data_IF_550415259233
#
_entry.id   IF_550415259233
#
_cell.length_a   1.000
_cell.length_b   1.000
_cell.length_c   1.000
_cell.angle_alpha   90.00
_cell.angle_beta   90.00
_cell.angle_gamma   90.00
#
_symmetry.space_group_name_H-M   'P 1'
#
loop_
_entity.id
_entity.type
_entity.pdbx_description
1 polymer ?
#
# COMPACT_ATOMS: atom_id res chain seq x y z
N UNK A 1 9.77 0.76 4.11
CA UNK A 1 10.53 -0.34 4.37
C UNK A 1 11.20 -1.05 2.89
N UNK A 2 12.48 -0.95 2.98
CA UNK A 2 13.06 -0.97 1.84
C UNK A 2 13.90 -2.88 1.64
N UNK A 3 13.15 -3.55 1.36
CA UNK A 3 13.93 -4.90 1.14
C UNK A 3 15.12 -5.09 -0.40
N UNK A 4 16.20 -5.15 0.01
CA UNK A 4 17.04 -5.10 -0.58
C UNK A 4 17.82 -6.77 -0.70
N UNK A 5 17.77 -6.90 -2.36
CA UNK A 5 18.07 -8.37 -2.60
C UNK A 5 19.64 -7.89 -3.33
N UNK A 6 20.42 -8.53 -2.40
CA UNK A 6 22.17 -8.65 -1.97
C UNK A 6 22.30 -9.90 -2.99
N UNK A 7 22.95 -8.90 -4.52
CA UNK A 7 23.84 -10.10 -5.43
C UNK A 7 24.94 -10.54 -4.68
N UNK A 8 25.68 -11.80 -4.91
CA UNK A 8 26.68 -12.18 -3.79
C UNK A 8 28.29 -12.50 -4.59
N UNK A 9 27.94 -11.83 -5.30
CA UNK A 9 29.47 -12.56 -6.39
C UNK A 9 30.47 -11.43 -6.06
N UNK A 10 30.64 -11.34 -4.73
CA UNK A 10 32.00 -10.66 -4.19
C UNK A 10 33.13 -11.87 -4.22
N UNK A 11 34.14 -12.20 -4.62
CA UNK A 11 35.22 -12.98 -4.54
C UNK A 11 35.50 -13.73 -3.58
N UNK A 12 35.59 -14.85 -3.03
CA UNK A 12 36.90 -15.56 -2.08
C UNK A 12 36.04 -15.89 -0.74
N UNK A 13 35.79 -17.21 -0.88
CA UNK A 13 35.60 -18.18 0.30
C UNK A 13 34.62 -19.13 0.24
N UNK A 14 34.65 -20.45 0.56
CA UNK A 14 33.79 -21.28 0.46
C UNK A 14 33.01 -21.44 1.21
N UNK A 15 31.54 -20.45 1.20
CA UNK A 15 30.34 -20.17 1.89
C UNK A 15 29.26 -20.54 0.65
N UNK A 16 28.42 -21.51 0.78
CA UNK A 16 27.31 -21.74 -0.06
C UNK A 16 26.55 -20.46 0.31
N UNK A 17 26.34 -19.59 -0.95
CA UNK A 17 25.79 -18.21 -0.51
C UNK A 17 24.34 -18.38 -0.36
N UNK A 18 23.68 -18.45 0.52
CA UNK A 18 22.19 -18.94 0.48
C UNK A 18 21.27 -17.86 0.49
N UNK A 19 21.35 -17.86 -1.07
CA UNK A 19 20.12 -16.79 -1.76
C UNK A 19 18.55 -17.37 -1.11
N UNK A 20 18.11 -16.32 -0.13
CA UNK A 20 16.84 -16.51 0.37
C UNK A 20 16.79 -15.64 1.09
N UNK A 21 15.20 -14.85 1.30
CA UNK A 21 14.78 -13.97 2.24
C UNK A 21 15.43 -13.82 3.59
N UNK A 22 15.70 -12.17 3.46
CA UNK A 22 16.43 -11.71 4.97
C UNK A 22 15.79 -11.06 5.54
N UNK A 23 15.67 -11.25 6.31
CA UNK A 23 14.92 -9.90 7.13
C UNK A 23 15.43 -9.53 8.19
N UNK A 24 15.88 -7.96 8.20
CA UNK A 24 17.21 -7.18 9.10
C UNK A 24 18.03 -7.84 9.22
N UNK A 25 18.55 -8.21 7.83
CA UNK A 25 20.07 -8.88 7.70
C UNK A 25 20.36 -10.01 8.12
N UNK A 26 19.32 -10.33 8.73
CA UNK A 26 19.61 -11.82 8.82
C UNK A 26 18.82 -12.98 7.64
N UNK A 27 19.91 -13.88 7.41
CA UNK A 27 18.90 -14.65 6.15
C UNK A 27 18.12 -16.14 7.09
N UNK A 28 16.68 -16.16 6.69
CA UNK A 28 15.85 -17.43 7.52
C UNK A 28 16.51 -18.42 7.06
N UNK A 29 16.51 -19.26 8.61
CA UNK A 29 16.91 -20.57 7.98
C UNK A 29 15.90 -21.31 7.94
N UNK A 30 14.97 -21.55 8.95
CA UNK A 30 13.47 -22.27 7.83
C UNK A 30 12.75 -22.47 6.66
N UNK A 31 12.66 -23.86 6.38
CA UNK A 31 11.95 -23.62 4.73
C UNK A 31 10.96 -22.90 5.56
N UNK A 32 10.05 -23.25 6.21
CA UNK A 32 8.48 -22.96 6.19
C UNK A 32 8.56 -21.46 6.08
N UNK A 33 9.11 -20.95 7.02
CA UNK A 33 10.02 -19.75 7.13
C UNK A 33 9.82 -18.65 5.87
N UNK A 34 10.64 -19.60 4.81
CA UNK A 34 10.89 -18.54 3.88
C UNK A 34 9.57 -18.86 2.88
N UNK A 35 8.98 -19.94 3.18
CA UNK A 35 7.52 -20.00 2.45
C UNK A 35 6.58 -19.03 2.61
N UNK A 36 6.48 -18.83 3.93
CA UNK A 36 5.30 -17.79 4.46
C UNK A 36 6.02 -16.42 3.75
N UNK A 37 6.93 -15.91 4.14
CA UNK A 37 7.21 -14.70 3.56
C UNK A 37 7.56 -14.37 2.04
N UNK A 38 7.79 -15.46 1.29
CA UNK A 38 7.42 -15.30 0.25
C UNK A 38 6.32 -15.19 -0.34
N UNK A 39 4.83 -15.76 0.14
CA UNK A 39 3.57 -15.51 0.44
C UNK A 39 3.15 -14.52 0.67
N UNK A 40 3.76 -13.18 1.94
CA UNK A 40 3.41 -12.50 2.30
C UNK A 40 3.91 -11.31 1.11
N UNK A 41 4.90 -11.57 0.63
CA UNK A 41 5.89 -10.45 -0.37
C UNK A 41 4.54 -10.18 -1.81
N UNK A 42 4.20 -11.13 -1.72
CA UNK A 42 4.18 -11.57 -2.94
C UNK A 42 2.15 -11.01 -3.01
N UNK A 43 1.86 -11.45 -2.01
CA UNK A 43 -0.10 -10.60 -1.23
C UNK A 43 0.25 -9.09 -1.12
N UNK A 44 1.51 -8.82 -0.36
CA UNK A 44 1.79 -7.54 -0.63
C UNK A 44 2.05 -6.83 -1.90
N UNK A 45 2.89 -7.23 -2.75
CA UNK A 45 3.04 -6.97 -3.91
C UNK A 45 1.26 -6.54 -5.18
N UNK A 46 0.78 -7.68 -4.95
CA UNK A 46 -0.67 -7.69 -5.37
C UNK A 46 -1.73 -6.78 -5.43
N UNK A 47 -1.42 -6.47 -3.67
CA UNK A 47 -2.35 -5.04 -3.06
C UNK A 47 -2.15 -4.07 -3.69
N UNK A 48 -0.68 -3.83 -3.62
CA UNK A 48 0.08 -2.41 -4.32
C UNK A 48 -0.52 -2.60 -5.82
N UNK A 49 -0.55 -3.56 -6.51
CA UNK A 49 -1.00 -3.32 -8.02
C UNK A 49 -2.36 -2.78 -8.13
N UNK A 50 -3.43 -3.93 -7.03
CA UNK A 50 -4.82 -3.53 -7.17
C UNK A 50 -4.66 -1.64 -6.42
N UNK A 51 -4.21 -0.97 -5.40
CA UNK A 51 -4.43 0.22 -5.91
C UNK A 51 -3.75 1.23 -6.43
N UNK A 52 -2.39 0.46 -7.27
CA UNK A 52 -2.17 1.77 -8.53
C UNK A 52 -3.17 1.51 -9.69
N UNK A 53 -3.86 0.07 -9.49
CA UNK A 53 -4.87 0.15 -10.62
C UNK A 53 -6.04 1.26 -10.09
N UNK A 54 -6.42 0.91 -9.33
CA UNK A 54 -7.44 1.87 -8.92
C UNK A 54 -7.33 3.12 -8.43
N UNK A 55 -6.07 3.91 -8.34
CA UNK A 55 -5.81 4.95 -8.73
C UNK A 55 -5.73 5.55 -9.81
N UNK A 56 -5.02 4.84 -10.61
CA UNK A 56 -5.30 5.00 -12.02
C UNK A 56 -6.44 5.27 -12.67
N UNK A 57 -7.38 4.24 -12.29
CA UNK A 57 -8.95 4.35 -12.78
C UNK A 57 -9.32 5.50 -11.99
N UNK A 58 -9.27 6.17 -10.79
CA UNK A 58 -10.38 7.25 -9.85
C UNK A 58 -9.11 8.62 -10.97
N UNK A 59 -8.10 8.55 -10.98
CA UNK A 59 -7.43 9.71 -12.11
C UNK A 59 -8.03 9.46 -13.23
N UNK A 60 -8.75 8.75 -13.95
CA UNK A 60 -9.06 8.90 -15.58
C UNK A 60 -10.98 9.37 -15.14
N UNK A 61 -11.50 8.95 -14.06
CA UNK A 61 -12.79 9.36 -13.87
C UNK A 61 -12.80 10.48 -13.78
N UNK A 62 -12.08 11.53 -12.55
CA UNK A 62 -11.60 12.44 -12.25
C UNK A 62 -11.31 13.28 -13.68
N UNK A 63 -10.22 13.08 -14.58
CA UNK A 63 -10.33 14.06 -15.85
C UNK A 63 -11.58 13.59 -16.43
N UNK A 64 -12.12 12.69 -16.79
CA UNK A 64 -13.82 12.54 -17.36
C UNK A 64 -14.65 13.54 -17.00
N UNK A 65 -14.58 13.38 -15.40
CA UNK A 65 -15.82 14.29 -14.60
C UNK A 65 -15.48 15.96 -15.22
N UNK A 66 -17.10 16.04 -15.51
CA UNK A 66 -17.27 17.65 -16.16
C UNK A 66 -17.07 18.66 -15.03
N UNK A 67 -15.99 19.91 -15.91
CA UNK A 67 -15.92 21.13 -14.34
C UNK A 67 -16.60 21.35 -13.73
N UNK A 68 -16.70 21.40 -12.51
CA UNK A 68 -17.56 21.71 -11.72
C UNK A 68 -17.86 23.53 -11.80
N UNK A 69 -18.70 24.41 -11.76
CA UNK A 69 -19.32 25.46 -10.98
C UNK A 69 -18.58 25.76 -9.89
N UNK A 70 -18.15 27.17 -10.16
CA UNK A 70 -17.55 27.78 -8.51
C UNK A 70 -18.68 27.44 -7.61
N UNK A 71 -20.16 27.08 -7.93
CA UNK A 71 -21.17 27.73 -7.10
C UNK A 71 -21.57 25.79 -6.66
N UNK A 72 -21.33 25.08 -7.61
CA UNK A 72 -21.23 23.24 -7.19
C UNK A 72 -20.20 22.72 -6.79
N UNK A 73 -19.08 23.75 -6.35
CA UNK A 73 -17.84 23.37 -5.62
C UNK A 73 -18.04 23.69 -4.45
N UNK A 74 -18.70 25.16 -4.33
CA UNK A 74 -19.29 26.26 -2.73
C UNK A 74 -20.58 24.84 -1.88
N UNK A 75 -21.28 24.42 -2.93
CA UNK A 75 -22.24 24.00 -2.12
C UNK A 75 -21.69 22.05 -1.64
N UNK A 76 -20.89 21.72 -2.82
CA UNK A 76 -19.82 20.00 -2.23
C UNK A 76 -18.77 20.66 -0.80
N UNK A 77 -18.18 22.02 -0.90
CA UNK A 77 -17.83 22.26 0.10
C UNK A 77 -18.78 22.15 1.46
N UNK A 78 -19.98 22.63 1.50
CA UNK A 78 -20.66 22.69 2.84
C UNK A 78 -21.41 21.55 3.20
N UNK A 79 -22.08 20.54 2.17
CA UNK A 79 -22.69 18.95 2.32
C UNK A 79 -21.23 18.77 2.78
N UNK A 80 -20.20 18.50 2.38
CA UNK A 80 -18.80 18.24 3.08
C UNK A 80 -18.87 18.65 4.55
N UNK A 81 -18.73 19.50 4.87
CA UNK A 81 -18.59 19.82 6.35
C UNK A 81 -19.95 19.42 7.37
N UNK A 82 -21.13 19.87 6.58
CA UNK A 82 -22.85 19.08 7.29
C UNK A 82 -22.35 17.87 7.81
N UNK A 83 -22.25 16.75 6.53
CA UNK A 83 -21.88 15.36 6.93
C UNK A 83 -20.93 14.87 7.85
N UNK A 84 -19.18 15.92 7.75
CA UNK A 84 -18.73 15.65 9.21
C UNK A 84 -18.94 15.75 10.04
N UNK A 85 -19.90 17.21 10.56
CA UNK A 85 -20.36 17.54 11.69
C UNK A 85 -21.62 16.62 12.43
N UNK A 86 -22.13 15.95 11.18
CA UNK A 86 -23.37 15.23 11.70
C UNK A 86 -22.43 14.01 11.90
N UNK A 87 -21.61 13.31 11.44
CA UNK A 87 -21.01 12.10 11.85
C UNK A 87 -20.03 11.93 13.18
N UNK A 88 -19.58 13.47 13.48
CA UNK A 88 -19.04 13.55 14.92
C UNK A 88 -20.11 13.52 15.82
N UNK A 89 -21.16 14.20 15.54
CA UNK A 89 -22.72 14.37 16.78
C UNK A 89 -23.12 12.80 16.79
N UNK A 90 -23.24 11.93 15.44
CA UNK A 90 -23.95 10.75 15.80
C UNK A 90 -22.91 9.81 16.34
N UNK A 91 -20.95 9.98 16.37
CA UNK A 91 -20.23 9.25 17.16
C UNK A 91 -20.50 9.65 18.58
N UNK A 92 -20.74 10.81 18.88
CA UNK A 92 -21.03 11.34 20.46
C UNK A 92 -22.01 10.69 21.39
N UNK A 93 -23.05 10.44 19.95
CA UNK A 93 -24.11 10.12 21.05
C UNK A 93 -24.43 8.46 21.08
N UNK A 94 -23.57 7.94 20.50
CA UNK A 94 -23.20 6.57 20.74
C UNK A 94 -22.93 5.59 21.58
N UNK A 95 -21.96 7.11 22.54
CA UNK A 95 -20.37 6.97 23.68
C UNK A 95 -21.54 7.21 24.21
#
# INVERSE_FOLDING_TARGET
MKIVILDPKAPGGRRRVRYGPVVNGRTIASPAMKRLVKGLIRDAEKAQQEKELTDAWIQRELARAPKRTVLQEQMLRRTKGELIKLATQNTRTVT
#
